data_IF_066598670172
#
_entry.id   IF_066598670172
#
_cell.length_a   1.000
_cell.length_b   1.000
_cell.length_c   1.000
_cell.angle_alpha   90.00
_cell.angle_beta   90.00
_cell.angle_gamma   90.00
#
_symmetry.space_group_name_H-M   'P 1'
#
loop_
_entity.id
_entity.type
_entity.pdbx_description
1 polymer ?
#
# COMPACT_ATOMS: atom_id res chain seq x y z
N UNK A 1 7.09 -17.20 -14.73
CA UNK A 1 6.89 -15.86 -13.72
C UNK A 1 6.74 -16.11 -12.59
N UNK A 2 7.85 -16.37 -11.68
CA UNK A 2 8.16 -16.33 -10.32
C UNK A 2 6.88 -16.04 -9.09
N UNK A 3 6.46 -14.75 -9.32
CA UNK A 3 5.85 -14.34 -8.21
C UNK A 3 3.96 -14.60 -8.64
N UNK A 4 3.72 -15.37 -9.62
CA UNK A 4 2.33 -15.90 -10.43
C UNK A 4 2.53 -17.34 -9.84
N UNK A 5 3.57 -18.26 -9.65
CA UNK A 5 3.94 -19.63 -9.53
C UNK A 5 3.84 -19.46 -8.04
N UNK A 6 4.28 -18.71 -7.23
CA UNK A 6 4.02 -18.67 -5.77
C UNK A 6 2.71 -18.23 -5.40
N UNK A 7 1.82 -17.19 -5.65
CA UNK A 7 0.87 -17.16 -5.75
C UNK A 7 -0.27 -18.25 -6.26
N UNK A 8 -0.13 -18.84 -7.34
CA UNK A 8 -1.03 -19.64 -7.26
C UNK A 8 -1.15 -21.14 -6.21
N UNK A 9 0.96 -21.56 -6.02
CA UNK A 9 1.22 -22.57 -4.93
C UNK A 9 0.91 -22.32 -3.60
N UNK A 10 0.66 -21.12 -3.37
CA UNK A 10 0.34 -20.78 -1.74
C UNK A 10 -1.25 -20.14 -1.61
N UNK A 11 -1.93 -19.86 -2.55
CA UNK A 11 -3.28 -19.48 -2.81
C UNK A 11 -3.33 -17.67 -1.81
N UNK A 12 -2.13 -17.17 -2.54
CA UNK A 12 -2.00 -15.82 -1.95
C UNK A 12 -1.88 -14.74 -2.86
N UNK A 13 -2.72 -13.73 -2.67
CA UNK A 13 -2.13 -12.42 -3.70
C UNK A 13 -1.48 -11.55 -3.41
N UNK A 14 -0.72 -11.43 -4.16
CA UNK A 14 1.11 -10.41 -4.16
C UNK A 14 0.83 -9.28 -5.03
N UNK A 15 0.95 -7.98 -4.27
CA UNK A 15 1.44 -6.81 -5.09
C UNK A 15 2.25 -6.59 -5.83
N UNK A 16 3.15 -6.44 -6.25
CA UNK A 16 4.55 -6.14 -6.82
C UNK A 16 4.54 -4.73 -7.47
N UNK A 17 5.25 -3.42 -6.32
CA UNK A 17 6.19 -2.10 -7.14
C UNK A 17 6.67 -2.11 -7.95
N UNK A 18 6.11 -2.10 -9.24
CA UNK A 18 7.31 -1.80 -10.80
C UNK A 18 6.52 -0.69 -11.95
N UNK A 19 7.37 0.14 -12.46
CA UNK A 19 7.23 1.05 -13.55
C UNK A 19 6.21 0.18 -14.97
N UNK A 20 5.71 0.63 -15.05
CA UNK A 20 4.45 -0.18 -16.62
C UNK A 20 4.55 0.90 -17.37
N UNK A 21 5.07 0.37 -18.53
CA UNK A 21 4.71 1.51 -19.99
C UNK A 21 3.82 1.33 -20.50
N UNK A 22 2.73 1.85 -20.99
CA UNK A 22 1.65 2.05 -22.00
C UNK A 22 1.94 2.75 -23.15
N UNK A 23 1.16 3.30 -24.04
CA UNK A 23 1.30 3.74 -25.59
C UNK A 23 1.33 5.49 -25.07
N UNK A 24 0.97 5.64 -24.12
CA UNK A 24 1.03 7.41 -24.11
C UNK A 24 2.00 7.51 -22.49
N UNK A 25 2.45 6.66 -22.48
CA UNK A 25 3.66 6.73 -21.24
C UNK A 25 4.13 6.15 -20.44
N UNK A 26 5.38 5.87 -18.93
CA UNK A 26 5.45 5.47 -18.34
C UNK A 26 4.38 5.75 -17.02
N UNK A 27 4.06 4.64 -16.40
CA UNK A 27 3.01 4.84 -14.96
C UNK A 27 4.01 4.04 -13.21
N UNK A 28 3.76 4.50 -12.50
CA UNK A 28 3.93 4.16 -11.31
C UNK A 28 3.15 3.49 -10.88
N UNK A 29 3.19 2.12 -10.97
CA UNK A 29 2.36 1.03 -10.59
C UNK A 29 2.65 -0.28 -9.46
N UNK A 30 1.82 -1.01 -9.63
CA UNK A 30 1.50 -2.17 -8.67
C UNK A 30 1.18 -3.61 -9.25
N UNK A 31 1.87 -4.48 -10.15
CA UNK A 31 1.26 -6.00 -10.78
C UNK A 31 0.62 -6.41 -9.67
N UNK A 32 -0.03 -6.86 -10.01
CA UNK A 32 -1.45 -8.09 -9.04
C UNK A 32 -1.16 -8.83 -9.25
N UNK A 33 -0.49 -10.04 -8.59
CA UNK A 33 -0.89 -11.43 -9.15
C UNK A 33 -1.67 -12.33 -8.21
N UNK A 34 -3.06 -12.28 -8.49
CA UNK A 34 -4.14 -13.40 -8.00
C UNK A 34 -4.33 -14.92 -8.15
N UNK A 35 -4.45 -15.54 -7.57
CA UNK A 35 -4.09 -17.47 -7.83
C UNK A 35 -5.40 -17.53 -8.70
N UNK A 36 -4.57 -17.97 -9.86
CA UNK A 36 -5.54 -18.54 -11.15
C UNK A 36 -5.65 -17.74 -12.00
N UNK A 37 -5.66 -16.66 -11.39
CA UNK A 37 -6.09 -15.28 -12.64
C UNK A 37 -5.12 -14.47 -13.23
N UNK A 38 -5.60 -13.81 -14.54
CA UNK A 38 -4.92 -13.06 -15.25
C UNK A 38 -4.62 -11.86 -14.23
N UNK A 39 -3.25 -11.49 -14.26
CA UNK A 39 -2.47 -10.43 -13.90
C UNK A 39 -3.61 -8.98 -13.90
N UNK A 40 -3.73 -8.39 -12.41
CA UNK A 40 -4.36 -6.69 -12.55
C UNK A 40 -3.44 -5.88 -12.12
N UNK A 41 -3.63 -5.04 -13.19
CA UNK A 41 -2.59 -3.59 -12.95
C UNK A 41 -2.79 -2.15 -12.10
N UNK A 42 -2.75 -1.76 -10.99
CA UNK A 42 -3.03 -0.90 -10.36
C UNK A 42 -1.85 0.67 -10.77
N UNK A 43 -2.44 1.53 -11.18
CA UNK A 43 -1.26 2.33 -11.67
C UNK A 43 -1.96 3.83 -10.87
N UNK A 44 -0.88 4.47 -10.49
CA UNK A 44 -0.67 5.88 -9.19
C UNK A 44 -1.48 6.80 -10.53
N UNK A 45 -2.58 7.11 -9.81
CA UNK A 45 -3.68 8.14 -10.87
C UNK A 45 -3.11 9.48 -10.19
N UNK A 46 -2.91 9.91 -8.66
CA UNK A 46 -2.70 11.23 -7.96
C UNK A 46 -0.98 11.25 -7.90
N UNK A 47 0.01 11.54 -9.75
CA UNK A 47 1.19 11.72 -9.12
C UNK A 47 1.81 13.15 -8.28
N UNK A 48 2.62 12.87 -7.91
CA UNK A 48 3.38 14.47 -7.01
C UNK A 48 4.34 14.76 -7.56
N UNK A 49 4.16 16.69 -7.86
CA UNK A 49 4.63 17.41 -8.92
C UNK A 49 6.19 16.76 -8.82
N UNK A 50 6.77 16.45 -8.23
CA UNK A 50 8.06 15.83 -9.24
C UNK A 50 8.39 14.40 -9.61
N UNK A 51 7.49 13.93 -9.85
CA UNK A 51 7.17 12.62 -10.53
C UNK A 51 6.66 12.76 -11.78
N UNK A 52 5.94 14.35 -12.43
CA UNK A 52 5.27 14.86 -13.51
C UNK A 52 6.03 14.50 -14.26
N UNK A 53 7.39 14.84 -13.90
CA UNK A 53 8.41 14.76 -15.63
C UNK A 53 8.47 13.68 -16.33
N UNK A 54 8.57 12.58 -15.35
CA UNK A 54 8.70 11.07 -15.87
C UNK A 54 7.70 10.71 -16.18
N UNK A 55 6.68 10.60 -15.46
CA UNK A 55 5.64 9.60 -15.17
C UNK A 55 4.43 10.17 -15.63
N UNK A 56 3.58 9.05 -16.02
CA UNK A 56 2.21 9.83 -16.38
C UNK A 56 0.83 9.17 -15.49
N UNK A 57 -0.45 9.77 -15.84
CA UNK A 57 -0.96 9.50 -14.45
C UNK A 57 -1.73 8.09 -14.99
N UNK A 58 -2.20 7.13 -13.85
CA UNK A 58 -3.07 6.08 -14.34
C UNK A 58 -4.45 6.84 -14.04
N UNK A 59 -5.31 5.55 -14.83
CA UNK A 59 -6.55 5.46 -14.46
C UNK A 59 -7.48 4.99 -13.46
N UNK A 60 -8.86 5.76 -13.02
CA UNK A 60 -9.25 5.00 -12.23
C UNK A 60 -9.36 3.84 -12.29
N UNK A 61 -9.03 3.19 -10.80
CA UNK A 61 -8.95 1.74 -10.28
C UNK A 61 -10.27 2.12 -9.15
N UNK A 62 -10.91 1.08 -9.54
CA UNK A 62 -11.75 0.60 -7.83
C UNK A 62 -10.93 0.27 -7.01
N UNK A 63 -11.71 -1.12 -5.95
CA UNK A 63 -11.45 -1.49 -5.04
C UNK A 63 -10.85 -2.91 -5.69
N UNK A 64 -9.76 -3.79 -4.78
CA UNK A 64 -9.46 -4.85 -5.41
C UNK A 64 -10.26 -5.71 -4.62
N UNK A 65 -10.79 -6.71 -5.36
CA UNK A 65 -11.73 -7.83 -5.06
C UNK A 65 -10.43 -8.21 -4.36
N UNK A 66 -10.81 -8.52 -2.49
CA UNK A 66 -9.98 -9.52 -1.94
C UNK A 66 -11.16 -10.80 -1.18
N UNK A 67 -10.63 -12.05 -1.46
CA UNK A 67 -11.20 -13.24 -0.70
C UNK A 67 -12.77 -12.85 -0.02
N UNK A 68 -12.37 -12.20 1.18
CA UNK A 68 -13.55 -11.76 2.28
C UNK A 68 -13.72 -10.23 2.30
N UNK A 69 -12.86 -9.20 2.07
CA UNK A 69 -12.89 -7.85 2.15
C UNK A 69 -12.22 -6.81 0.92
N UNK A 70 -13.32 -5.87 0.43
CA UNK A 70 -12.59 -5.24 -0.62
C UNK A 70 -11.11 -4.36 0.03
N UNK A 71 -10.16 -4.04 -1.34
CA UNK A 71 -8.86 -3.28 -0.36
C UNK A 71 -8.75 -2.28 -1.36
N UNK A 72 -8.49 -0.99 -0.86
CA UNK A 72 -8.07 -0.46 -1.30
C UNK A 72 -6.90 -0.24 -2.06
N UNK A 73 -6.07 0.46 -2.84
CA UNK A 73 -4.69 0.22 -3.11
C UNK A 73 -3.90 1.66 -3.10
N UNK A 74 -3.00 2.39 -2.35
CA UNK A 74 -2.30 2.95 -2.57
C UNK A 74 -0.84 3.58 -2.60
N UNK A 75 -0.06 4.41 -3.66
CA UNK A 75 0.93 4.62 -3.79
C UNK A 75 1.66 5.74 -3.31
N UNK A 76 2.25 5.57 -2.43
CA UNK A 76 2.83 7.26 -1.77
C UNK A 76 1.79 8.45 -1.73
N UNK A 77 2.18 9.26 -2.72
CA UNK A 77 1.59 10.56 -2.40
C UNK A 77 -0.13 10.00 -2.34
N UNK A 78 -0.94 9.53 -3.23
CA UNK A 78 -1.69 9.13 -2.96
C UNK A 78 -2.88 8.89 -1.26
N UNK A 79 -2.45 8.70 -0.64
CA UNK A 79 -2.65 8.82 1.15
C UNK A 79 -2.88 10.12 1.33
N UNK A 80 -1.86 11.52 0.87
CA UNK A 80 -2.68 12.42 1.19
C UNK A 80 -3.86 13.15 0.36
N UNK A 81 -4.08 12.63 -0.25
CA UNK A 81 -5.05 12.74 -1.51
C UNK A 81 -6.66 12.44 -0.95
N UNK A 82 -7.37 13.67 -0.48
CA UNK A 82 -8.99 12.72 0.59
C UNK A 82 -9.60 12.43 -0.76
N UNK A 83 -10.33 12.93 -2.05
CA UNK A 83 -10.68 12.00 -3.08
C UNK A 83 -10.23 10.27 -2.85
N UNK A 84 -9.31 10.16 -3.09
CA UNK A 84 -8.37 8.87 -2.78
C UNK A 84 -8.90 7.96 -1.92
N UNK A 85 -9.06 8.27 -0.88
CA UNK A 85 -9.53 7.42 0.39
C UNK A 85 -11.22 7.59 0.36
N UNK A 86 -11.65 8.42 0.39
CA UNK A 86 -12.99 8.49 -0.38
C UNK A 86 -13.38 7.33 -1.57
N UNK A 87 -12.94 7.47 -2.28
CA UNK A 87 -13.30 6.51 -3.28
C UNK A 87 -13.24 5.20 -3.26
N UNK A 88 -11.81 4.95 -2.62
CA UNK A 88 -11.90 3.47 -1.66
C UNK A 88 -12.92 3.37 -0.93
N UNK A 89 -13.62 4.27 -0.23
CA UNK A 89 -14.53 3.97 0.74
C UNK A 89 -15.99 3.70 0.23
N UNK A 90 -16.22 4.63 -0.99
CA UNK A 90 -17.07 4.61 -1.96
C UNK A 90 -17.72 3.54 -3.12
N UNK A 91 -16.01 2.67 -3.17
CA UNK A 91 -15.98 1.62 -3.88
C UNK A 91 -16.33 0.36 -2.58
N UNK A 92 -16.78 0.59 -1.26
CA UNK A 92 -16.35 -0.76 -0.08
C UNK A 92 -15.39 -0.90 0.09
N UNK A 93 -14.35 -0.65 0.34
CA UNK A 93 -13.15 -1.30 0.63
C UNK A 93 -13.38 -0.75 2.35
N UNK A 94 -12.88 -2.24 2.84
CA UNK A 94 -12.69 -2.44 4.50
C UNK A 94 -11.56 -2.29 4.79
N UNK A 95 -10.51 -2.47 3.80
CA UNK A 95 -9.10 -2.69 4.00
C UNK A 95 -8.35 -1.23 2.91
N UNK A 96 -7.71 -0.86 3.57
CA UNK A 96 -6.52 0.52 2.56
C UNK A 96 -4.74 -0.02 3.20
N UNK A 97 -4.39 -0.28 2.34
CA UNK A 97 -2.88 -0.57 1.96
C UNK A 97 -2.38 0.74 1.30
N UNK A 98 -1.55 1.24 1.64
CA UNK A 98 -0.49 2.10 1.23
C UNK A 98 1.13 1.64 1.07
N UNK A 99 1.44 1.98 0.01
CA UNK A 99 2.67 1.30 -0.29
C UNK A 99 3.64 2.40 -0.40
N UNK A 100 4.86 3.11 0.36
CA UNK A 100 5.52 4.18 0.23
C UNK A 100 6.82 4.12 0.14
N UNK A 101 7.88 5.61 0.09
CA UNK A 101 9.26 5.13 0.25
C UNK A 101 9.10 7.17 0.52
N UNK A 102 9.22 7.26 2.66
CA UNK A 102 9.11 8.44 2.88
C UNK A 102 10.09 8.20 3.61
N UNK A 103 10.80 9.90 4.35
CA UNK A 103 11.92 10.45 5.22
C UNK A 103 11.09 10.31 6.49
N UNK A 104 11.77 10.37 7.53
CA UNK A 104 11.29 10.81 8.78
C UNK A 104 10.09 11.48 8.88
N UNK A 105 10.33 13.01 8.53
CA UNK A 105 9.29 13.68 8.38
C UNK A 105 7.79 13.68 7.74
N UNK A 106 8.23 12.94 6.57
CA UNK A 106 7.38 12.11 5.51
C UNK A 106 6.64 11.26 6.10
N UNK A 107 6.81 10.25 7.21
CA UNK A 107 6.27 9.31 7.73
C UNK A 107 5.16 9.66 8.68
N UNK A 108 5.90 10.68 9.30
CA UNK A 108 4.83 11.23 10.97
C UNK A 108 3.57 11.96 9.82
N UNK A 109 3.62 12.62 8.84
CA UNK A 109 2.59 12.90 7.84
C UNK A 109 1.51 12.02 7.62
N UNK A 110 2.26 11.23 6.85
CA UNK A 110 1.48 9.61 6.77
C UNK A 110 0.71 8.90 7.61
N UNK A 111 1.20 8.83 8.95
CA UNK A 111 0.74 8.55 9.84
C UNK A 111 -0.40 8.75 10.59
N UNK A 112 0.14 10.26 10.60
CA UNK A 112 -1.58 11.09 10.59
C UNK A 112 -2.50 10.92 9.83
N UNK A 113 -2.29 11.19 8.48
CA UNK A 113 -3.34 10.93 7.47
C UNK A 113 -3.85 9.52 7.38
N UNK A 114 -3.09 8.61 7.71
CA UNK A 114 -3.22 6.86 7.75
C UNK A 114 -4.75 6.68 8.74
N UNK A 115 -4.12 7.18 9.84
CA UNK A 115 -4.54 7.37 10.92
C UNK A 115 -6.19 7.90 10.98
N UNK A 116 -6.23 8.92 10.15
CA UNK A 116 -7.57 9.66 9.99
C UNK A 116 -8.50 9.05 9.04
N UNK A 117 -7.77 8.34 7.85
CA UNK A 117 -8.52 7.52 7.17
C UNK A 117 -9.00 6.37 8.14
N UNK A 118 -8.38 5.37 8.67
CA UNK A 118 -9.11 4.64 9.35
C UNK A 118 -9.93 5.12 10.15
N UNK A 119 -10.12 6.03 11.09
CA UNK A 119 -10.96 6.90 11.49
C UNK A 119 -12.36 6.85 10.47
N UNK A 120 -11.98 7.76 9.55
CA UNK A 120 -12.94 8.62 9.22
C UNK A 120 -14.11 7.39 8.13
N UNK A 121 -13.33 6.45 7.36
CA UNK A 121 -14.05 5.41 6.82
C UNK A 121 -14.40 4.21 7.62
N UNK A 122 -13.55 3.75 8.83
CA UNK A 122 -13.60 2.54 9.49
C UNK A 122 -13.43 1.64 8.81
N UNK A 123 -12.15 1.53 8.15
CA UNK A 123 -11.04 0.63 7.33
C UNK A 123 -9.93 0.31 8.57
N UNK A 124 -9.78 -1.24 8.14
CA UNK A 124 -8.16 -1.31 8.65
C UNK A 124 -7.06 -0.41 7.67
N UNK A 125 -6.31 0.01 8.08
CA UNK A 125 -4.84 0.93 7.22
C UNK A 125 -3.98 -0.44 7.83
N UNK A 126 -2.96 -0.41 6.29
CA UNK A 126 -1.81 -0.83 6.41
C UNK A 126 -0.70 0.03 5.93
N UNK A 127 0.50 0.19 6.26
CA UNK A 127 1.30 1.20 5.65
C UNK A 127 2.82 0.26 5.69
N UNK A 128 3.04 0.16 4.31
CA UNK A 128 4.47 -0.45 4.00
C UNK A 128 5.39 0.59 3.52
N UNK A 129 6.40 0.53 4.66
CA UNK A 129 7.44 1.79 4.16
C UNK A 129 8.37 0.80 3.89
N UNK A 130 9.99 1.61 2.92
CA UNK A 130 10.83 0.99 2.67
C UNK A 130 11.84 1.26 3.74
N UNK A 131 12.83 0.81 4.13
CA UNK A 131 14.46 1.21 5.34
C UNK A 131 15.38 1.21 4.37
N UNK A 132 16.56 2.67 5.15
CA UNK A 132 17.50 2.37 3.98
C UNK A 132 17.11 3.55 2.95
N UNK A 133 18.64 3.57 2.20
CA UNK A 133 18.49 4.56 1.12
C UNK A 133 17.75 4.28 -0.11
N UNK A 134 17.12 5.27 -0.18
CA UNK A 134 16.05 5.08 -1.06
C UNK A 134 15.75 6.86 -2.46
N UNK A 135 16.79 6.24 -3.12
CA UNK A 135 16.77 7.10 -4.23
C UNK A 135 18.15 8.48 -4.08
N UNK A 136 17.47 9.73 -3.44
CA UNK A 136 18.16 10.79 -3.17
C UNK A 136 17.87 10.88 -1.21
N UNK A 137 17.41 10.13 -0.57
CA UNK A 137 16.86 10.32 0.73
C UNK A 137 16.88 9.14 1.15
N UNK A 138 17.00 9.22 2.48
CA UNK A 138 16.82 8.02 3.20
C UNK A 138 15.20 7.75 4.21
N UNK A 139 15.21 6.55 3.75
CA UNK A 139 13.73 5.86 3.93
C UNK A 139 13.25 5.72 5.60
N UNK A 140 12.67 6.43 6.40
CA UNK A 140 12.31 5.91 7.69
C UNK A 140 11.33 4.46 8.22
N UNK A 141 11.79 3.41 7.51
CA UNK A 141 10.96 2.03 7.67
C UNK A 141 9.51 2.57 8.59
N UNK A 142 9.54 2.49 9.80
CA UNK A 142 8.02 3.05 10.34
C UNK A 142 6.62 1.92 10.09
N UNK A 143 6.91 0.67 9.05
CA UNK A 143 6.10 0.09 8.37
C UNK A 143 4.78 0.37 9.95
N UNK A 144 3.10 0.40 9.48
CA UNK A 144 2.33 -0.04 10.80
C UNK A 144 1.09 -0.16 10.17
N UNK A 145 0.53 -0.88 11.21
CA UNK A 145 -1.06 -1.35 10.68
C UNK A 145 -2.03 -0.30 11.97
N UNK A 146 -3.33 0.21 11.47
CA UNK A 146 -3.84 0.81 12.37
C UNK A 146 -5.20 0.00 11.82
N UNK A 147 -5.98 -0.24 13.17
CA UNK A 147 -7.52 -1.12 13.30
C UNK A 147 -8.26 -0.07 12.71
N UNK A 148 -10.21 -0.65 12.42
CA UNK A 148 -10.67 0.62 12.02
C UNK A 148 -11.64 1.46 13.09
N UNK A 149 -10.57 1.72 14.34
CA UNK A 149 -11.48 2.73 15.43
C UNK A 149 -10.18 3.25 15.44
N UNK A 150 -8.74 3.61 14.04
CA UNK A 150 -7.60 4.21 14.39
C UNK A 150 -6.82 3.62 15.38
N UNK A 151 -7.11 3.10 16.40
CA UNK A 151 -6.03 2.34 17.26
C UNK A 151 -4.57 1.69 16.61
N UNK A 152 -3.18 2.29 16.66
CA UNK A 152 -2.12 1.71 15.94
C UNK A 152 -2.46 0.29 16.87
N UNK A 153 -2.06 -0.80 15.81
CA UNK A 153 -1.75 -1.97 16.43
C UNK A 153 -0.23 -2.39 16.76
N UNK A 154 0.29 -2.23 15.32
CA UNK A 154 1.74 -2.45 15.16
C UNK A 154 2.29 -1.58 14.29
N UNK A 155 4.07 -1.36 14.70
CA UNK A 155 4.40 -0.43 13.92
C UNK A 155 6.15 -1.16 14.24
N UNK A 156 7.07 -1.06 12.69
CA UNK A 156 8.31 -1.10 13.11
C UNK A 156 9.24 -0.24 14.21
N UNK A 157 10.27 0.05 14.24
CA UNK A 157 10.90 0.65 14.27
C UNK A 157 11.74 1.49 12.93
N UNK A 158 12.38 2.09 12.74
CA UNK A 158 12.90 3.12 11.77
C UNK A 158 14.00 2.29 10.77
N UNK A 159 14.41 1.35 11.10
CA UNK A 159 15.42 0.65 11.03
C UNK A 159 15.47 -1.12 10.75
N UNK A 160 14.05 -1.24 11.32
CA UNK A 160 13.86 -2.82 11.29
C UNK A 160 13.02 -3.24 9.68
N UNK A 161 13.57 -4.62 9.59
CA UNK A 161 13.15 -5.22 8.39
C UNK A 161 12.54 -5.93 9.03
N UNK A 162 10.92 -6.78 8.16
CA UNK A 162 10.27 -7.45 8.29
C UNK A 162 9.30 -7.47 7.88
N UNK A 163 8.04 -8.44 7.95
CA UNK A 163 6.60 -8.29 7.83
C UNK A 163 5.89 -8.10 9.01
N UNK A 164 4.54 -7.34 9.02
CA UNK A 164 3.56 -7.54 9.36
C UNK A 164 2.25 -8.05 8.86
N UNK A 165 1.71 -8.80 9.65
CA UNK A 165 0.36 -9.52 9.33
C UNK A 165 -0.81 -9.43 10.40
N UNK A 166 -1.61 -8.81 9.79
CA UNK A 166 -2.71 -8.67 10.52
C UNK A 166 -3.71 -9.69 9.98
N UNK A 167 -4.68 -10.59 11.03
CA UNK A 167 -5.80 -10.70 10.75
C UNK A 167 -7.14 -10.08 10.91
N UNK A 168 -7.86 -9.57 9.72
CA UNK A 168 -8.88 -8.51 9.52
C UNK A 168 -10.22 -9.18 10.59
N UNK A 169 -10.41 -10.54 10.42
CA UNK A 169 -11.82 -10.64 11.48
C UNK A 169 -11.06 -10.86 13.40
N UNK A 170 -10.30 -11.09 13.18
CA UNK A 170 -9.99 -10.92 14.61
C UNK A 170 -9.07 -9.59 15.25
N UNK A 171 -8.43 -8.99 14.34
CA UNK A 171 -7.08 -8.06 14.46
C UNK A 171 -6.10 -8.74 15.20
N UNK A 172 -5.76 -9.96 14.96
CA UNK A 172 -4.60 -10.40 15.58
C UNK A 172 -3.33 -9.81 15.05
N UNK A 173 -2.13 -9.58 15.82
CA UNK A 173 -0.78 -9.49 14.65
C UNK A 173 0.43 -10.38 15.15
N UNK A 174 0.90 -10.47 13.95
CA UNK A 174 1.92 -10.83 14.14
C UNK A 174 2.90 -10.27 13.49
N UNK A 175 4.09 -10.12 13.94
CA UNK A 175 5.12 -9.78 13.72
C UNK A 175 6.13 -10.76 13.52
N UNK A 176 7.23 -10.91 12.16
CA UNK A 176 8.47 -11.26 11.94
C UNK A 176 8.98 -9.85 11.75
N UNK A 177 10.48 -10.08 12.70
CA UNK A 177 11.45 -9.13 11.91
C UNK A 177 12.74 -10.32 11.46
N UNK A 178 13.35 -9.61 10.42
CA UNK A 178 14.47 -9.76 10.32
C UNK A 178 15.80 -9.38 11.02
N UNK A 179 16.46 -9.71 11.96
CA UNK A 179 17.60 -9.32 11.94
C UNK A 179 18.95 -9.88 11.35
N UNK A 180 19.37 -8.21 10.97
CA UNK A 180 20.33 -8.54 9.76
C UNK A 180 21.50 -9.29 11.00
#
# INVERSE_FOLDING_TARGET
>A
DDFQQISNTNQITIGVGVPTKNKEGVCISMVIFQPHKDRTVYSKKYIHPDEEPFFIRGPNFGCLPGTKSKIGLAICYELSIPEHSENAHQCGAEVYIASVAKTPEGVEKAHKSLSEIASKYSMTVLMSNCVGHCDNFESAGRTAIWNNKAVLMAQFDSDAEGILIVDIDTQQITELSYKA
#
